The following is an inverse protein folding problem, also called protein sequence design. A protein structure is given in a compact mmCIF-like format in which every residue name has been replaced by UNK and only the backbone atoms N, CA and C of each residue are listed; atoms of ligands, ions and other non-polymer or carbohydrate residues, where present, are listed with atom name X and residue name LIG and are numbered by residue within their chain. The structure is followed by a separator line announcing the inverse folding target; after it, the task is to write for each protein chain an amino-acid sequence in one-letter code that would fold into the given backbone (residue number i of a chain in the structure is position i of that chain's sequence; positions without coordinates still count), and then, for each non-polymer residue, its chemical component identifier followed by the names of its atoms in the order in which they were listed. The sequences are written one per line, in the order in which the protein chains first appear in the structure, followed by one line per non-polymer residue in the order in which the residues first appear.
data_IF_344621241490
#
_entry.id   IF_344621241490
#
_cell.length_a   1.000
_cell.length_b   1.000
_cell.length_c   1.000
_cell.angle_alpha   90.00
_cell.angle_beta   90.00
_cell.angle_gamma   90.00
#
_symmetry.space_group_name_H-M   'P 1'
#
loop_
_entity.id
_entity.type
_entity.pdbx_description
1 polymer ?
#
# COMPACT_ATOMS: atom_id res chain seq x y z
N UNK A 1 1.80 -3.79 -24.84
CA UNK A 1 1.97 -2.63 -24.24
C UNK A 1 2.48 -3.05 -22.71
N UNK A 2 3.21 -1.78 -22.50
CA UNK A 2 3.95 -2.04 -20.89
C UNK A 2 3.72 -0.95 -20.84
N UNK A 3 3.55 -1.04 -18.86
CA UNK A 3 2.93 0.05 -18.25
C UNK A 3 3.93 0.72 -17.22
N UNK A 4 4.41 1.73 -16.73
CA UNK A 4 4.94 2.30 -15.61
C UNK A 4 3.75 2.07 -14.32
N UNK A 5 4.10 1.34 -13.12
CA UNK A 5 3.34 1.87 -12.13
C UNK A 5 4.15 2.27 -11.06
N UNK A 6 4.11 3.21 -10.15
CA UNK A 6 4.62 3.53 -9.04
C UNK A 6 3.65 3.11 -7.54
N UNK A 7 4.50 2.75 -6.99
CA UNK A 7 3.88 1.90 -5.65
C UNK A 7 3.89 3.36 -4.39
N UNK A 8 3.69 3.53 -3.92
CA UNK A 8 3.58 4.83 -2.67
C UNK A 8 3.04 4.44 -1.26
N UNK A 9 3.26 4.87 -0.50
CA UNK A 9 3.06 5.38 0.88
C UNK A 9 1.96 6.41 1.04
N UNK A 10 1.06 6.45 1.06
CA UNK A 10 -0.02 7.56 2.10
C UNK A 10 0.76 8.42 2.93
N UNK A 11 1.05 9.94 2.60
CA UNK A 11 2.01 11.24 3.62
C UNK A 11 3.59 10.48 4.18
N UNK A 12 3.87 9.35 3.17
CA UNK A 12 5.85 8.97 3.06
C UNK A 12 6.21 9.75 1.92
N UNK A 13 6.94 10.61 2.00
CA UNK A 13 8.12 10.94 0.73
C UNK A 13 9.01 10.26 0.62
N UNK A 14 9.71 9.59 1.43
CA UNK A 14 10.80 8.90 1.53
C UNK A 14 10.48 7.35 1.07
N UNK A 15 9.23 6.58 0.05
CA UNK A 15 9.37 5.08 -0.27
C UNK A 15 8.59 5.38 -1.56
N UNK A 16 9.10 5.33 -2.38
CA UNK A 16 8.25 4.25 -3.68
C UNK A 16 9.32 3.36 -4.22
N UNK A 17 8.19 2.46 -5.14
CA UNK A 17 8.77 1.29 -6.02
C UNK A 17 8.18 1.61 -7.46
N UNK A 18 9.12 1.19 -8.15
CA UNK A 18 8.34 1.77 -9.63
C UNK A 18 8.45 0.09 -10.18
N UNK A 19 7.40 0.16 -11.03
CA UNK A 19 7.33 -1.45 -11.75
C UNK A 19 6.89 -1.26 -13.02
N UNK A 20 8.18 -1.47 -14.26
CA UNK A 20 7.16 -2.40 -15.29
C UNK A 20 6.19 -3.61 -15.79
N UNK A 21 5.17 -3.13 -16.11
CA UNK A 21 4.51 -4.43 -15.92
C UNK A 21 3.80 -4.64 -17.56
N UNK A 22 3.68 -5.56 -17.98
CA UNK A 22 2.55 -6.01 -19.28
C UNK A 22 1.12 -5.61 -18.85
N UNK A 23 0.70 -5.26 -19.79
CA UNK A 23 -0.87 -5.27 -19.96
C UNK A 23 -1.90 -6.06 -19.51
N UNK A 24 -1.40 -7.51 -20.33
CA UNK A 24 -2.00 -8.75 -19.90
C UNK A 24 -1.90 -9.28 -18.39
N UNK A 25 -1.27 -8.71 -17.83
CA UNK A 25 -0.55 -9.09 -16.41
C UNK A 25 -2.14 -9.03 -15.48
N UNK A 26 -1.96 -10.35 -15.31
CA UNK A 26 -3.14 -10.63 -13.80
C UNK A 26 -2.93 -9.43 -12.94
N UNK A 27 -3.83 -8.88 -12.15
CA UNK A 27 -3.89 -8.03 -10.72
C UNK A 27 -3.32 -9.51 -9.93
N UNK A 28 -3.45 -10.41 -10.25
CA UNK A 28 -2.94 -11.20 -9.33
C UNK A 28 -1.69 -11.53 -9.37
N UNK A 29 -1.27 -11.61 -10.53
CA UNK A 29 0.38 -12.23 -10.86
C UNK A 29 0.95 -11.07 -9.92
N UNK A 30 0.38 -9.45 -10.43
CA UNK A 30 1.20 -7.91 -9.91
C UNK A 30 1.05 -8.21 -7.99
N UNK A 31 -0.27 -8.66 -7.71
CA UNK A 31 0.02 -8.83 -6.40
C UNK A 31 1.30 -9.92 -5.68
N UNK A 32 1.01 -10.70 -6.48
CA UNK A 32 1.98 -12.03 -5.75
C UNK A 32 3.91 -11.17 -6.06
N UNK A 33 3.95 -10.58 -7.04
CA UNK A 33 5.29 -9.48 -7.34
C UNK A 33 5.61 -8.55 -5.92
N UNK A 34 3.98 -7.66 -5.67
CA UNK A 34 4.10 -6.56 -4.88
C UNK A 34 4.64 -7.24 -3.40
N UNK A 35 3.92 -8.38 -3.07
CA UNK A 35 4.10 -9.10 -1.36
C UNK A 35 5.73 -9.71 -1.69
N UNK A 36 5.77 -10.19 -2.52
CA UNK A 36 7.20 -10.71 -2.57
C UNK A 36 8.26 -9.74 -2.53
N UNK A 37 8.10 -8.67 -2.94
CA UNK A 37 8.95 -7.71 -2.87
C UNK A 37 9.26 -6.81 -2.02
N UNK A 38 8.12 -6.60 -1.75
CA UNK A 38 7.73 -5.57 0.10
C UNK A 38 7.51 -6.37 1.07
N UNK A 39 8.05 -7.57 1.14
CA UNK A 39 7.78 -8.69 2.14
C UNK A 39 6.51 -8.56 3.27
N UNK A 40 5.10 -8.61 2.73
CA UNK A 40 3.86 -8.44 3.04
C UNK A 40 3.45 -9.73 3.67
N UNK A 41 2.81 -9.84 4.89
CA UNK A 41 2.47 -11.43 4.88
C UNK A 41 1.38 -11.75 4.14
N UNK A 42 1.76 -13.31 3.86
CA UNK A 42 1.30 -14.15 2.62
C UNK A 42 0.05 -14.80 2.81
N UNK A 43 -0.83 -14.63 4.17
CA UNK A 43 -1.97 -15.55 4.31
C UNK A 43 -3.35 -14.44 4.80
N UNK A 44 -3.12 -12.91 3.91
CA UNK A 44 -4.07 -12.03 3.97
C UNK A 44 -4.83 -12.02 3.04
N UNK A 45 -6.26 -11.74 3.29
CA UNK A 45 -7.30 -11.06 2.44
C UNK A 45 -6.97 -9.64 1.42
N UNK A 46 -6.90 -9.82 0.20
CA UNK A 46 -6.03 -8.65 -0.64
C UNK A 46 -7.26 -8.17 -1.42
N UNK A 47 -7.31 -6.99 -1.69
CA UNK A 47 -8.16 -6.51 -2.66
C UNK A 47 -7.28 -4.79 -3.73
N UNK A 48 -8.11 -4.72 -4.54
CA UNK A 48 -7.36 -3.87 -5.26
C UNK A 48 -8.57 -2.61 -5.96
N UNK A 49 -8.63 -1.82 -5.57
CA UNK A 49 -9.72 -0.61 -5.77
C UNK A 49 -9.22 0.23 -6.30
N UNK A 50 -10.06 -0.15 -7.75
CA UNK A 50 -9.48 1.28 -8.91
C UNK A 50 -10.27 2.30 -8.71
N UNK A 51 -9.30 3.39 -9.07
CA UNK A 51 -10.25 4.67 -8.81
C UNK A 51 -9.57 5.49 -10.12
N UNK A 52 -10.36 6.61 -10.79
CA UNK A 52 -10.08 6.90 -12.19
C UNK A 52 -9.62 8.48 -11.49
N UNK A 53 -9.49 9.49 -12.54
CA UNK A 53 -8.68 10.79 -12.01
C UNK A 53 -9.70 11.66 -10.82
N UNK A 54 -10.83 11.43 -11.27
CA UNK A 54 -11.84 12.39 -10.10
C UNK A 54 -11.71 11.41 -8.48
N UNK A 55 -11.03 10.33 -8.78
CA UNK A 55 -10.92 10.04 -7.48
C UNK A 55 -12.24 8.87 -7.37
N UNK A 56 -13.24 8.57 -8.18
CA UNK A 56 -14.20 7.83 -8.17
C UNK A 56 -13.96 6.21 -8.35
N UNK A 57 -14.48 5.44 -8.08
CA UNK A 57 -14.11 3.81 -8.07
C UNK A 57 -14.79 3.22 -9.52
N UNK A 58 -13.75 3.04 -10.15
CA UNK A 58 -14.08 2.31 -11.19
C UNK A 58 -14.46 1.04 -11.41
N UNK A 59 -13.47 0.18 -9.95
CA UNK A 59 -13.83 -1.20 -10.03
C UNK A 59 -13.14 -1.99 -8.60
N UNK A 60 -13.51 -2.93 -8.39
CA UNK A 60 -13.05 -3.61 -7.00
C UNK A 60 -12.67 -5.06 -7.08
N UNK A 61 -11.42 -5.01 -7.09
CA UNK A 61 -10.74 -6.91 -7.96
C UNK A 61 -10.26 -7.29 -6.02
N UNK A 62 -10.98 -8.45 -6.17
CA UNK A 62 -10.69 -9.14 -4.82
C UNK A 62 -10.25 -10.90 -5.43
N UNK A 63 -10.20 -11.78 -4.11
CA UNK A 63 -9.79 -13.42 -4.41
C UNK A 63 -11.38 -13.53 -4.96
N UNK A 64 -12.42 -13.15 -4.26
CA UNK A 64 -13.84 -13.26 -4.38
C UNK A 64 -14.65 -11.85 -5.30
N UNK A 65 -15.13 -12.23 -6.55
CA UNK A 65 -15.99 -11.33 -7.11
C UNK A 65 -16.93 -10.53 -6.69
N UNK A 66 -16.43 -9.04 -6.40
CA UNK A 66 -17.45 -8.18 -6.02
C UNK A 66 -18.13 -7.73 -6.74
N UNK A 67 -18.23 -7.76 -8.14
CA UNK A 67 -19.37 -7.02 -9.58
C UNK A 67 -18.75 -6.64 -10.53
N UNK A 68 -16.93 -6.25 -10.19
CA UNK A 68 -16.16 -5.99 -11.39
C UNK A 68 -15.27 -7.53 -11.99
N UNK A 69 -15.24 -8.87 -11.21
CA UNK A 69 -14.51 -9.53 -11.44
C UNK A 69 -13.09 -9.86 -10.59
N UNK A 70 -12.76 -11.27 -10.39
CA UNK A 70 -11.59 -11.33 -9.50
C UNK A 70 -9.88 -10.93 -10.09
N UNK A 71 -9.32 -10.61 -9.09
CA UNK A 71 -7.68 -10.70 -9.45
C UNK A 71 -7.15 -11.61 -10.44
N UNK A 72 -7.28 -12.53 -10.46
CA UNK A 72 -6.82 -13.55 -11.40
C UNK A 72 -7.73 -13.76 -12.86
N UNK A 73 -8.62 -13.34 -12.86
CA UNK A 73 -8.91 -12.97 -14.08
C UNK A 73 -9.45 -11.77 -14.67
N UNK A 74 -8.77 -10.99 -14.10
CA UNK A 74 -8.48 -9.35 -14.80
C UNK A 74 -7.32 -8.67 -15.31
N UNK A 75 -7.12 -8.61 -16.37
CA UNK A 75 -5.79 -8.34 -16.79
C UNK A 75 -5.72 -6.64 -16.34
N UNK A 76 -4.47 -5.96 -16.02
CA UNK A 76 -4.25 -4.78 -15.89
C UNK A 76 -4.79 -3.68 -16.44
N UNK A 77 -4.59 -4.28 -18.16
CA UNK A 77 -5.30 -3.33 -19.00
C UNK A 77 -6.47 -3.19 -18.96
N UNK A 78 -6.81 -4.08 -18.81
CA UNK A 78 -8.77 -3.78 -18.54
C UNK A 78 -9.21 -3.27 -17.46
N UNK A 79 -8.26 -3.12 -16.39
CA UNK A 79 -8.86 -1.91 -15.36
C UNK A 79 -8.42 -0.80 -15.63
N UNK A 80 -7.07 -0.15 -16.45
CA UNK A 80 -6.81 1.10 -16.80
C UNK A 80 -7.89 1.51 -18.23
N UNK A 81 -8.24 0.55 -18.99
CA UNK A 81 -9.04 0.83 -19.91
C UNK A 81 -10.75 1.08 -19.94
N UNK A 82 -11.10 0.51 -18.22
CA UNK A 82 -12.19 0.79 -17.33
C UNK A 82 -12.38 2.25 -16.85
N UNK A 83 -11.06 3.00 -16.80
CA UNK A 83 -10.51 4.54 -16.62
C UNK A 83 -9.72 4.54 -15.40
N UNK A 84 -9.40 3.55 -14.94
CA UNK A 84 -8.46 3.52 -13.02
C UNK A 84 -7.14 4.39 -13.83
N UNK A 85 -6.99 5.05 -13.05
CA UNK A 85 -5.02 5.82 -12.95
C UNK A 85 -4.65 5.65 -12.09
N UNK A 86 -5.22 5.13 -10.74
CA UNK A 86 -4.62 4.41 -9.68
C UNK A 86 -5.56 3.72 -9.08
N UNK A 87 -4.97 2.69 -8.96
CA UNK A 87 -4.93 1.97 -7.31
C UNK A 87 -4.92 1.66 -6.17
N UNK A 88 -5.41 1.75 -5.42
CA UNK A 88 -5.60 1.24 -3.63
C UNK A 88 -5.32 -0.28 -3.65
N UNK A 89 -4.21 -1.01 -3.54
CA UNK A 89 -3.57 -1.99 -2.85
C UNK A 89 -3.91 -2.36 -1.43
N UNK A 90 -4.68 -3.00 -1.51
CA UNK A 90 -5.36 -3.83 -0.02
C UNK A 90 -4.57 -4.94 0.35
N UNK A 91 -3.03 -4.68 0.92
CA UNK A 91 -2.34 -6.32 1.13
C UNK A 91 -2.99 -6.77 2.64
N UNK A 92 -4.07 -6.16 3.42
CA UNK A 92 -4.21 -6.52 4.67
C UNK A 92 -5.29 -6.25 3.88
N UNK A 93 -6.70 -6.68 3.83
CA UNK A 93 -7.92 -6.00 3.89
C UNK A 93 -8.65 -5.75 5.53
N UNK A 94 -8.33 -7.11 6.57
CA UNK A 94 -8.79 -6.87 7.70
C UNK A 94 -8.33 -6.29 8.41
N UNK A 95 -6.77 -5.45 8.45
CA UNK A 95 -6.37 -4.56 9.09
C UNK A 95 -6.19 -3.56 8.23
N UNK A 96 -6.73 -3.12 7.03
CA UNK A 96 -6.94 -2.39 6.47
C UNK A 96 -5.41 -1.47 5.88
N UNK A 97 -4.51 -2.27 5.97
CA UNK A 97 -3.18 -2.05 5.49
C UNK A 97 -3.38 -1.62 3.94
N UNK A 98 -2.99 -0.60 3.12
CA UNK A 98 -2.73 -0.62 1.89
C UNK A 98 -1.82 0.16 1.33
N UNK A 99 -1.18 0.25 0.18
CA UNK A 99 -0.17 0.98 -0.42
C UNK A 99 -0.96 1.60 -1.61
N UNK A 100 -0.53 2.34 -2.27
CA UNK A 100 -1.28 3.21 -3.74
C UNK A 100 0.12 3.17 -4.56
N UNK A 101 -0.82 2.92 -5.84
CA UNK A 101 -0.33 2.57 -6.99
C UNK A 101 -0.74 3.44 -8.09
N UNK A 102 0.07 4.26 -8.65
CA UNK A 102 -0.26 4.89 -9.85
C UNK A 102 -0.01 4.75 -10.82
N UNK A 103 -0.75 4.83 -12.05
CA UNK A 103 -0.47 4.41 -12.95
C UNK A 103 0.26 5.54 -13.70
N UNK A 104 1.60 5.61 -14.06
CA UNK A 104 2.24 6.37 -14.76
C UNK A 104 2.05 6.86 -16.31
N UNK A 105 1.56 5.73 -17.29
CA UNK A 105 1.39 5.99 -18.33
C UNK A 105 2.12 4.38 -18.71
N UNK A 106 2.35 4.52 -20.40
CA UNK A 106 2.58 3.67 -21.18
C UNK A 106 4.37 3.68 -20.98
N UNK A 107 4.98 2.92 -21.01
CA UNK A 107 6.84 2.46 -21.30
C UNK A 107 6.95 2.27 -22.60
N UNK A 108 6.91 3.40 -23.38
CA UNK A 108 7.26 3.59 -24.77
C UNK A 108 9.09 2.87 -24.77
N UNK A 109 9.21 2.25 -25.80
CA UNK A 109 9.98 1.45 -26.80
C UNK A 109 10.74 0.38 -25.76
N UNK A 110 10.02 -0.02 -24.67
CA UNK A 110 9.86 -1.04 -24.02
C UNK A 110 9.08 -2.86 -24.31
N UNK A 111 10.12 -3.81 -24.50
CA UNK A 111 9.95 -4.71 -24.93
C UNK A 111 9.48 -6.03 -23.75
N UNK A 112 8.41 -6.01 -24.47
CA UNK A 112 7.69 -7.39 -23.11
C UNK A 112 8.84 -8.14 -22.44
N UNK A 113 9.36 -8.38 -21.55
CA UNK A 113 10.11 -9.23 -20.72
C UNK A 113 9.65 -10.18 -19.73
N UNK A 114 10.21 -11.46 -20.10
CA UNK A 114 9.06 -12.52 -19.34
C UNK A 114 9.30 -12.54 -17.82
N UNK A 115 10.21 -11.65 -17.33
CA UNK A 115 10.31 -11.27 -15.99
C UNK A 115 9.42 -9.89 -15.40
N UNK A 116 8.36 -9.48 -16.19
CA UNK A 116 7.21 -8.71 -15.81
C UNK A 116 6.18 -9.54 -14.73
N UNK A 117 6.02 -8.96 -13.99
CA UNK A 117 6.39 -7.44 -13.43
C UNK A 117 7.48 -7.41 -13.04
N UNK A 118 8.79 -6.76 -13.31
CA UNK A 118 9.72 -6.32 -13.30
C UNK A 118 10.01 -5.03 -11.95
N UNK A 119 10.45 -4.98 -10.71
CA UNK A 119 10.90 -3.76 -10.18
C UNK A 119 11.95 -3.05 -10.42
N UNK A 120 12.28 -1.61 -11.00
CA UNK A 120 12.97 -0.94 -11.85
C UNK A 120 13.62 0.26 -11.24
N UNK A 121 13.24 0.73 -10.00
CA UNK A 121 13.33 1.59 -9.37
C UNK A 121 12.95 1.45 -7.95
N UNK A 122 13.37 1.53 -6.64
CA UNK A 122 13.17 1.62 -5.22
C UNK A 122 13.90 2.57 -4.68
N UNK A 123 12.95 2.86 -3.05
CA UNK A 123 13.45 4.09 -2.38
C UNK A 123 12.91 3.69 -0.92
N UNK A 124 13.28 4.14 -0.09
CA UNK A 124 13.07 3.81 1.46
C UNK A 124 13.38 2.34 1.83
N UNK A 125 13.38 1.78 2.86
CA UNK A 125 12.80 0.28 3.29
C UNK A 125 11.05 0.15 2.83
N UNK A 126 10.90 -1.40 3.25
CA UNK A 126 9.93 -1.82 3.12
C UNK A 126 9.24 -1.48 4.19
N UNK A 127 7.48 -1.69 4.65
CA UNK A 127 7.17 -1.19 5.50
C UNK A 127 6.91 -2.20 6.59
N UNK A 128 6.96 -3.16 6.10
CA UNK A 128 7.21 -4.44 7.72
C UNK A 128 8.39 -3.91 8.48
N UNK A 129 9.32 -2.68 8.52
CA UNK A 129 10.42 -2.52 9.15
C UNK A 129 10.04 -1.48 9.77
N UNK A 130 8.73 -0.75 9.47
CA UNK A 130 7.68 -0.08 10.52
C UNK A 130 7.18 -0.79 11.58
N UNK A 131 7.61 -0.14 13.07
CA UNK A 131 6.89 -0.81 14.36
C UNK A 131 5.48 -0.33 14.12
N UNK A 132 4.70 -1.37 14.40
CA UNK A 132 3.07 -1.28 14.10
C UNK A 132 2.68 -1.74 12.98
N UNK A 133 3.21 -2.18 11.96
CA UNK A 133 3.18 -2.05 10.50
C UNK A 133 2.63 -0.70 9.74
N UNK A 134 1.98 -0.68 8.60
CA UNK A 134 1.90 0.35 7.85
C UNK A 134 0.68 0.97 8.33
N UNK A 135 0.66 1.93 9.13
CA UNK A 135 -0.54 2.69 9.30
C UNK A 135 -0.67 3.48 8.61
N UNK A 136 -1.95 4.77 7.77
CA UNK A 136 -2.06 5.52 6.90
C UNK A 136 -1.27 6.69 7.22
N UNK A 137 -0.67 7.84 6.82
CA UNK A 137 -0.23 8.46 7.93
C UNK A 137 -1.31 9.68 8.13
N UNK A 138 -2.13 9.59 7.74
CA UNK A 138 -3.19 10.54 8.27
C UNK A 138 -3.96 9.96 9.26
N UNK A 139 -4.00 8.45 9.56
CA UNK A 139 -4.47 7.99 10.29
C UNK A 139 -3.69 7.71 11.79
N UNK A 140 -2.60 8.50 11.94
CA UNK A 140 -1.27 8.41 12.95
C UNK A 140 -1.72 9.49 13.97
N UNK A 141 -1.86 9.34 15.18
CA UNK A 141 -1.36 10.52 16.15
C UNK A 141 -0.78 11.35 15.77
N UNK A 142 -1.15 12.63 15.89
CA UNK A 142 -0.28 13.70 15.17
C UNK A 142 1.13 14.01 16.12
N UNK A 143 1.58 13.17 16.65
CA UNK A 143 2.77 13.00 17.22
C UNK A 143 3.90 12.06 16.51
N UNK A 144 3.04 11.27 15.95
CA UNK A 144 3.69 10.31 15.15
C UNK A 144 3.75 10.42 13.47
N UNK A 145 2.87 12.00 13.27
CA UNK A 145 3.36 11.90 11.70
C UNK A 145 4.53 13.00 11.84
N UNK A 146 5.48 11.85 11.40
CA UNK A 146 6.77 12.11 10.76
C UNK A 146 6.86 12.19 9.65
N UNK A 147 7.60 12.86 8.90
CA UNK A 147 8.12 11.90 7.47
C UNK A 147 9.66 11.54 7.82
N UNK A 148 9.98 9.91 7.24
CA UNK A 148 11.59 9.89 6.82
C UNK A 148 12.26 10.90 6.57
N UNK A 149 13.26 11.33 7.85
CA UNK A 149 14.91 12.24 7.69
C UNK A 149 13.97 13.34 9.05
N UNK A 150 13.09 13.26 9.38
CA UNK A 150 13.23 14.50 10.05
C UNK A 150 13.27 14.07 11.50
N UNK A 151 13.84 15.00 12.14
CA UNK A 151 14.58 14.40 13.41
C UNK A 151 13.37 14.67 14.57
N UNK A 152 13.21 13.38 15.14
CA UNK A 152 13.01 13.18 16.18
C UNK A 152 13.04 14.60 17.71
N UNK A 153 12.17 15.50 17.54
CA UNK A 153 12.51 16.49 18.88
C UNK A 153 11.01 16.01 19.71
N UNK A 154 11.19 14.86 20.48
CA UNK A 154 10.17 14.42 21.39
C UNK A 154 11.09 14.83 22.69
N UNK A 155 10.37 15.87 23.35
CA UNK A 155 10.71 16.32 25.08
C UNK A 155 10.36 14.73 25.63
N UNK A 156 11.31 14.49 26.25
CA UNK A 156 10.98 13.76 27.44
C UNK A 156 10.22 13.58 28.00
N UNK A 157 9.97 14.87 28.46
CA UNK A 157 8.33 15.03 29.46
C UNK A 157 6.97 14.26 29.08
N UNK A 158 6.75 14.02 27.95
CA UNK A 158 5.26 13.63 27.39
C UNK A 158 5.37 12.06 27.67
N UNK A 159 6.67 11.43 27.99
CA UNK A 159 6.52 9.92 28.30
C UNK A 159 6.06 9.89 29.84
N UNK A 160 5.94 10.77 30.82
CA UNK A 160 6.11 10.53 32.23
C UNK A 160 4.27 10.53 32.85
N UNK A 161 3.38 10.84 31.79
CA UNK A 161 2.13 10.69 31.69
C UNK A 161 1.51 10.04 32.10
N UNK A 162 1.63 8.60 31.00
CA UNK A 162 1.12 7.52 30.85
C UNK A 162 1.31 6.43 32.37
N UNK A 163 2.59 6.53 33.20
CA UNK A 163 2.38 5.91 33.80
C UNK A 163 1.78 5.65 35.69
N UNK A 164 1.31 7.21 35.70
CA UNK A 164 0.86 7.68 36.91
C UNK A 164 -0.82 7.62 36.45
N UNK A 165 -1.81 7.04 35.43
CA UNK A 165 -3.18 6.91 35.57
C UNK A 165 -3.12 5.60 35.10
N UNK A 166 -2.19 4.85 34.56
CA UNK A 166 -2.26 3.41 35.00
C UNK A 166 -1.99 2.54 36.33
N UNK A 167 -1.27 3.28 37.12
CA UNK A 167 -1.66 2.79 38.61
C UNK A 167 -2.92 3.53 38.91
N UNK A 168 -3.43 3.83 39.19
CA UNK A 168 -5.05 4.56 39.72
C UNK A 168 -5.59 3.22 39.76
N UNK A 169 -5.42 3.27 38.25
CA UNK A 169 -7.09 2.44 37.66
C UNK A 169 -6.61 0.59 38.36
N UNK A 170 -5.61 0.64 38.78
CA UNK A 170 -5.19 -1.04 39.05
C UNK A 170 -5.75 -0.65 40.43
N UNK A 171 -5.22 0.39 41.30
CA UNK A 171 -5.81 0.45 42.88
C UNK A 171 -6.89 0.42 43.23
N UNK A 172 -8.19 0.33 42.52
CA UNK A 172 -9.48 0.52 42.00
C UNK A 172 -9.91 -0.23 41.94
N UNK A 173 -9.40 -1.34 41.49
CA UNK A 173 -9.61 -2.53 40.85
C UNK A 173 -9.43 -4.04 42.09
N UNK A 174 -8.69 -3.38 42.72
CA UNK A 174 -8.10 -3.96 44.18
C UNK A 174 -9.31 -4.22 45.48
N UNK A 175 -10.16 -2.92 45.29
CA UNK A 175 -11.34 -3.00 46.33
C UNK A 175 -12.24 -3.36 46.14
#
# INVERSE_FOLDING_TARGET
MVFKLRVTLAGIKGFFRVYQVHGATTLYTLHKQIRADLEFPQDQLIMFKALDITGAIVGRYGLFDLGWGTVDKTALEKAIKAGATDFVYFYDVTNRKSVNITVEGEAEGVSVHPDFPMLTESKGPNPIEFENGYVAFEDLPDKQRHLPGEEDDFDDDDLDFDDEDGKEIYEEEQQ
#
